data_IF_605391669297
#
_entry.id   IF_605391669297
#
_cell.length_a   1.000
_cell.length_b   1.000
_cell.length_c   1.000
_cell.angle_alpha   90.00
_cell.angle_beta   90.00
_cell.angle_gamma   90.00
#
_symmetry.space_group_name_H-M   'P 1'
#
loop_
_entity.id
_entity.type
_entity.pdbx_description
1 polymer ?
#
# COMPACT_ATOMS: atom_id res chain seq x y z
N UNK A 1 -22.46 20.04 13.17
CA UNK A 1 -22.22 18.73 12.97
C UNK A 1 -21.08 18.59 11.91
N UNK A 2 -20.25 18.02 12.37
CA UNK A 2 -19.24 17.92 10.58
C UNK A 2 -19.13 15.97 11.11
N UNK A 3 -18.87 15.80 9.62
CA UNK A 3 -18.99 14.17 9.68
C UNK A 3 -17.53 13.55 9.43
N UNK A 4 -17.31 12.83 9.72
CA UNK A 4 -16.00 11.90 9.84
C UNK A 4 -15.80 12.27 8.17
N UNK A 5 -16.48 12.03 7.18
CA UNK A 5 -15.54 12.38 5.83
C UNK A 5 -15.07 13.23 6.05
N UNK A 6 -15.46 14.50 6.20
CA UNK A 6 -14.77 16.01 6.23
C UNK A 6 -13.72 15.66 6.75
N UNK A 7 -13.60 15.57 8.13
CA UNK A 7 -12.65 15.37 8.74
C UNK A 7 -11.41 14.75 7.56
N UNK A 8 -11.44 13.72 7.30
CA UNK A 8 -10.55 13.30 5.87
C UNK A 8 -9.80 14.13 4.65
N UNK A 9 -10.83 14.89 4.45
CA UNK A 9 -10.45 16.04 3.71
C UNK A 9 -10.29 17.45 3.70
N UNK A 10 -10.05 17.85 4.88
CA UNK A 10 -9.72 18.96 5.21
C UNK A 10 -8.28 19.32 5.59
N UNK A 11 -7.96 20.41 5.33
CA UNK A 11 -6.46 20.79 5.99
C UNK A 11 -6.20 20.93 7.12
N UNK A 12 -7.59 21.12 8.46
CA UNK A 12 -7.35 21.32 9.25
C UNK A 12 -7.24 19.91 10.19
N UNK A 13 -6.05 19.81 10.63
CA UNK A 13 -5.80 18.19 11.61
C UNK A 13 -6.77 18.49 12.95
N UNK A 14 -7.17 17.86 13.42
CA UNK A 14 -7.76 17.46 15.07
C UNK A 14 -7.02 16.26 15.64
N UNK A 15 -5.93 16.70 16.19
CA UNK A 15 -4.97 15.48 17.17
C UNK A 15 -5.25 15.39 18.04
N UNK A 16 -6.36 16.09 19.13
CA UNK A 16 -7.41 15.42 20.17
C UNK A 16 -8.65 14.64 19.61
N UNK A 17 -8.76 14.06 18.63
CA UNK A 17 -9.54 13.52 18.14
C UNK A 17 -8.78 11.79 17.86
N UNK A 18 -8.09 11.62 17.27
CA UNK A 18 -6.73 10.77 17.18
C UNK A 18 -7.36 9.91 18.52
N UNK A 19 -7.79 9.70 19.59
CA UNK A 19 -7.94 8.66 20.69
C UNK A 19 -9.33 8.25 20.28
N UNK A 20 -10.12 8.86 20.07
CA UNK A 20 -11.51 8.29 19.41
C UNK A 20 -11.36 8.10 18.36
N UNK A 21 -10.58 8.34 17.53
CA UNK A 21 -10.86 7.42 15.92
C UNK A 21 -9.87 6.03 16.17
N UNK A 22 -9.05 6.07 17.30
CA UNK A 22 -8.42 4.93 17.59
C UNK A 22 -9.60 4.06 18.09
N UNK A 23 -9.77 4.21 18.77
CA UNK A 23 -10.83 3.80 19.55
C UNK A 23 -12.38 2.74 19.18
N UNK A 24 -12.78 3.62 18.28
CA UNK A 24 -13.59 3.36 16.79
C UNK A 24 -13.15 2.75 15.81
N UNK A 25 -11.79 2.89 15.48
CA UNK A 25 -11.42 1.76 14.89
C UNK A 25 -11.30 0.41 14.71
N UNK A 26 -10.73 0.49 16.32
CA UNK A 26 -10.71 -0.81 17.12
C UNK A 26 -11.56 -1.73 17.31
N UNK A 27 -12.78 -0.86 17.59
CA UNK A 27 -14.03 -1.40 18.20
C UNK A 27 -15.48 -1.18 17.43
N UNK A 28 -15.30 -1.11 16.14
CA UNK A 28 -16.09 -0.31 15.53
C UNK A 28 -17.58 -1.11 15.62
N UNK A 29 -18.10 -2.14 15.52
CA UNK A 29 -18.80 -3.48 15.98
C UNK A 29 -19.40 -3.13 17.33
N UNK A 30 -18.56 -2.74 18.22
CA UNK A 30 -19.29 -2.26 19.62
C UNK A 30 -19.25 -0.39 19.88
N UNK A 31 -19.37 0.09 19.10
CA UNK A 31 -19.38 1.62 19.29
C UNK A 31 -20.88 1.46 18.17
N UNK A 32 -21.27 0.91 16.95
CA UNK A 32 -22.56 1.00 15.98
C UNK A 32 -22.62 0.00 15.41
N UNK A 33 -23.59 -0.13 15.45
CA UNK A 33 -24.57 -1.50 14.09
C UNK A 33 -24.83 -0.91 13.10
N UNK A 34 -23.94 -1.46 12.42
CA UNK A 34 -23.43 -1.87 10.56
C UNK A 34 -23.76 -3.00 10.06
N UNK A 35 -25.55 -3.37 10.14
CA UNK A 35 -25.50 -4.41 9.87
C UNK A 35 -25.42 -5.15 7.76
N UNK A 36 -25.22 -3.81 7.09
CA UNK A 36 -24.71 -4.29 5.88
C UNK A 36 -22.87 -4.12 5.69
N UNK A 37 -22.67 -5.12 5.30
CA UNK A 37 -20.91 -5.65 5.08
C UNK A 37 -20.12 -4.03 4.07
N UNK A 38 -21.37 -3.41 3.48
CA UNK A 38 -20.81 -2.10 2.84
C UNK A 38 -20.58 -0.87 3.64
N UNK A 39 -21.50 -0.80 4.32
CA UNK A 39 -21.06 0.28 5.21
C UNK A 39 -20.34 0.42 6.28
N UNK A 40 -19.73 -0.79 6.76
CA UNK A 40 -19.26 -0.92 8.01
C UNK A 40 -17.69 -1.14 6.74
N UNK A 41 -17.21 -1.36 5.99
CA UNK A 41 -16.35 -1.66 5.39
C UNK A 41 -15.82 0.23 4.83
N UNK A 42 -17.20 0.79 4.41
CA UNK A 42 -17.07 2.63 4.31
C UNK A 42 -16.42 3.10 5.72
N UNK A 43 -16.96 2.72 6.80
CA UNK A 43 -16.52 3.42 8.13
C UNK A 43 -15.06 3.15 8.11
N UNK A 44 -15.10 1.99 8.16
CA UNK A 44 -13.06 1.53 8.54
C UNK A 44 -12.57 2.17 7.58
N UNK A 45 -12.74 1.98 6.33
CA UNK A 45 -11.81 2.82 5.19
C UNK A 45 -12.22 4.68 5.49
N UNK A 46 -13.02 4.71 5.91
CA UNK A 46 -13.30 6.52 6.64
C UNK A 46 -12.24 6.75 8.05
N UNK A 47 -11.89 5.56 8.85
CA UNK A 47 -11.66 5.61 9.75
C UNK A 47 -10.09 5.59 9.98
N UNK A 48 -9.53 4.48 8.72
CA UNK A 48 -8.36 4.42 8.27
C UNK A 48 -7.80 5.63 7.58
N UNK A 49 -8.40 6.29 6.86
CA UNK A 49 -7.92 7.57 6.42
C UNK A 49 -7.89 8.94 7.42
N UNK A 50 -8.78 8.57 8.09
CA UNK A 50 -8.25 9.76 8.78
C UNK A 50 -7.61 10.01 10.05
N UNK A 51 -6.79 8.34 10.26
CA UNK A 51 -5.78 8.28 11.08
C UNK A 51 -4.46 8.11 10.14
N UNK A 52 -4.32 8.70 9.09
CA UNK A 52 -3.17 8.90 8.01
C UNK A 52 -2.76 10.51 8.45
N UNK A 53 -1.95 10.51 9.40
CA UNK A 53 -1.84 11.96 9.62
C UNK A 53 -0.43 11.60 10.95
N UNK A 54 0.48 12.71 11.10
CA UNK A 54 2.09 12.55 11.63
C UNK A 54 1.43 12.45 13.52
N UNK A 55 0.27 12.80 13.75
CA UNK A 55 0.38 13.24 14.87
C UNK A 55 -0.75 11.57 15.62
N UNK A 56 -0.83 10.31 14.57
CA UNK A 56 -1.22 9.02 15.45
C UNK A 56 -0.38 8.24 15.23
N UNK A 57 -0.63 7.48 16.65
CA UNK A 57 -0.12 6.55 17.11
C UNK A 57 0.36 5.58 15.95
N UNK A 58 1.56 5.20 15.27
CA UNK A 58 2.08 4.36 14.43
C UNK A 58 1.69 3.30 14.58
N UNK A 59 2.31 2.80 15.71
CA UNK A 59 2.27 1.11 15.94
C UNK A 59 0.77 1.15 16.31
N UNK A 60 -0.36 1.43 17.06
CA UNK A 60 -1.31 1.33 17.86
C UNK A 60 -1.86 1.25 15.96
N UNK A 61 -2.19 1.83 15.27
CA UNK A 61 -2.48 1.84 14.29
C UNK A 61 -2.37 1.00 13.30
N UNK A 62 -1.10 0.71 12.82
CA UNK A 62 -0.80 -0.26 12.29
C UNK A 62 -1.08 -1.85 13.05
N UNK A 63 -1.16 -1.94 14.12
CA UNK A 63 -1.44 -2.99 14.53
C UNK A 63 -2.96 -3.44 14.27
N UNK A 64 -3.68 -2.56 14.54
CA UNK A 64 -5.02 -2.45 14.84
C UNK A 64 -5.53 -2.88 12.97
N UNK A 65 -5.08 -2.11 12.25
CA UNK A 65 -5.12 -2.37 10.61
C UNK A 65 -5.08 -3.63 10.40
N UNK A 66 -3.45 -4.40 10.58
CA UNK A 66 -3.27 -5.53 10.39
C UNK A 66 -4.54 -6.69 11.07
N UNK A 67 -4.93 -6.89 12.39
CA UNK A 67 -6.35 -7.20 12.59
C UNK A 67 -7.33 -7.28 11.96
N UNK A 68 -7.61 -5.85 11.43
CA UNK A 68 -8.62 -6.03 10.69
C UNK A 68 -8.80 -6.99 9.36
N UNK A 69 -8.04 -6.73 8.91
CA UNK A 69 -7.14 -7.50 7.62
C UNK A 69 -7.45 -9.32 7.79
N UNK A 70 -6.72 -9.59 9.13
CA UNK A 70 -7.23 -10.95 9.06
C UNK A 70 -8.41 -11.41 9.73
N UNK A 71 -9.35 -10.27 9.75
CA UNK A 71 -10.71 -10.89 10.88
C UNK A 71 -11.65 -10.60 9.85
N UNK A 72 -11.36 -10.04 8.46
CA UNK A 72 -12.65 -9.51 7.80
C UNK A 72 -12.59 -10.59 6.48
N UNK A 73 -14.00 -10.52 5.84
CA UNK A 73 -14.15 -11.27 4.90
C UNK A 73 -14.04 -10.38 3.75
N UNK A 74 -13.58 -10.94 2.46
CA UNK A 74 -12.45 -9.94 1.51
C UNK A 74 -13.71 -8.76 1.30
N UNK A 75 -13.02 -7.05 1.71
CA UNK A 75 -14.06 -6.21 1.16
C UNK A 75 -14.04 -5.64 0.03
N UNK A 76 -14.67 -5.31 -0.87
CA UNK A 76 -14.68 -4.65 -1.47
C UNK A 76 -13.26 -3.79 -2.27
N UNK A 77 -12.60 -3.39 -3.48
CA UNK A 77 -11.16 -3.71 -4.01
C UNK A 77 -10.84 -1.27 -3.18
N UNK A 78 -11.85 -0.74 -2.89
CA UNK A 78 -12.71 0.32 -2.79
C UNK A 78 -12.57 0.70 -1.16
N UNK A 79 -12.59 -0.44 0.12
CA UNK A 79 -12.62 -0.72 1.12
C UNK A 79 -10.94 -1.04 2.28
N UNK A 80 -10.55 -1.84 0.99
CA UNK A 80 -8.75 -2.54 1.28
C UNK A 80 -8.15 -1.17 1.13
N UNK A 81 -8.45 -0.55 0.27
CA UNK A 81 -7.19 0.81 -0.30
C UNK A 81 -7.39 1.90 0.79
N UNK A 82 -8.43 1.84 1.93
CA UNK A 82 -7.92 3.04 2.95
C UNK A 82 -6.74 2.09 4.30
N UNK A 83 -7.30 0.85 4.63
CA UNK A 83 -6.25 0.13 5.73
C UNK A 83 -5.50 -0.06 5.12
N UNK A 84 -4.80 -0.72 3.55
CA UNK A 84 -3.55 -0.75 2.92
C UNK A 84 -2.90 0.48 2.85
N UNK A 85 -3.33 1.99 2.62
CA UNK A 85 -2.82 2.81 3.29
C UNK A 85 -2.12 3.27 3.96
N UNK A 86 -3.05 3.02 5.69
CA UNK A 86 -2.69 3.49 6.61
C UNK A 86 -1.66 3.00 7.09
N UNK A 87 -1.89 1.24 6.62
CA UNK A 87 -0.42 0.23 6.89
C UNK A 87 0.81 1.05 6.44
N UNK A 88 0.54 1.02 5.29
CA UNK A 88 2.16 1.76 4.53
C UNK A 88 2.23 2.81 5.14
N UNK A 89 1.78 3.31 5.60
CA UNK A 89 2.24 5.01 6.42
C UNK A 89 2.62 4.60 7.64
N UNK A 90 2.13 3.77 8.64
CA UNK A 90 2.37 3.34 9.81
C UNK A 90 3.41 2.46 10.00
N UNK A 91 3.43 1.34 8.97
CA UNK A 91 5.07 0.29 8.66
C UNK A 91 5.92 0.97 9.16
N UNK A 92 6.99 0.44 10.30
CA UNK A 92 8.42 0.68 10.58
C UNK A 92 9.11 -0.49 9.79
N UNK A 93 9.95 -0.03 8.78
CA UNK A 93 11.24 -0.77 8.21
C UNK A 93 11.79 -1.63 8.60
N UNK A 94 12.14 -1.10 10.53
CA UNK A 94 12.82 -1.34 11.21
C UNK A 94 12.32 -2.88 12.17
N UNK A 95 11.18 -2.73 12.36
CA UNK A 95 10.23 -3.35 12.70
C UNK A 95 10.08 -5.12 11.72
N UNK A 96 10.37 -6.14 12.26
CA UNK A 96 10.87 -7.30 11.97
C UNK A 96 9.05 -8.04 11.91
N UNK A 97 8.06 -6.93 12.55
CA UNK A 97 7.59 -8.09 12.57
C UNK A 97 6.05 -7.61 11.27
N UNK A 98 6.31 -5.72 10.95
CA UNK A 98 5.90 -5.13 10.43
C UNK A 98 6.41 -5.56 9.34
N UNK A 99 7.92 -6.15 8.88
CA UNK A 99 8.46 -6.61 7.69
C UNK A 99 7.81 -7.80 6.94
N UNK A 100 7.31 -8.71 7.90
CA UNK A 100 6.31 -9.74 7.86
C UNK A 100 4.88 -9.66 7.33
N UNK A 101 4.23 -8.93 8.10
CA UNK A 101 3.03 -8.41 7.95
C UNK A 101 2.92 -8.18 6.55
N UNK A 102 3.29 -7.06 6.18
CA UNK A 102 3.77 -5.73 4.74
C UNK A 102 4.33 -6.91 3.92
N UNK A 103 4.90 -7.87 3.83
CA UNK A 103 5.65 -9.03 2.81
C UNK A 103 4.34 -9.92 2.31
N UNK A 104 3.72 -10.77 3.22
CA UNK A 104 2.69 -11.49 3.39
C UNK A 104 1.27 -10.75 2.43
N UNK A 105 1.10 -9.57 2.88
CA UNK A 105 0.29 -8.57 2.25
C UNK A 105 0.29 -8.17 0.93
N UNK A 106 1.57 -8.11 0.93
CA UNK A 106 2.06 -7.94 -0.35
C UNK A 106 1.58 -9.05 -1.56
N UNK A 107 2.14 -9.96 -0.79
CA UNK A 107 1.51 -11.43 -1.97
C UNK A 107 0.51 -11.72 -2.28
N UNK A 108 -0.69 -11.54 -1.32
CA UNK A 108 -1.87 -12.02 -1.53
C UNK A 108 -2.48 -11.25 -2.51
N UNK A 109 -2.49 -12.05 -3.79
CA UNK A 109 -3.36 -11.81 -4.86
C UNK A 109 -5.05 -11.68 -4.69
N UNK A 110 -5.48 -12.26 -3.65
CA UNK A 110 -7.03 -12.03 -3.11
C UNK A 110 -7.19 -10.38 -2.94
N UNK A 111 -6.27 -9.77 -2.36
CA UNK A 111 -6.65 -8.26 -2.72
C UNK A 111 -6.57 -7.53 -3.71
N UNK A 112 -6.31 -8.19 -4.86
CA UNK A 112 -6.47 -7.64 -6.28
C UNK A 112 -5.46 -6.22 -6.20
N UNK A 113 -5.97 -5.10 -6.83
CA UNK A 113 -5.18 -3.89 -6.67
C UNK A 113 -4.81 -3.33 -5.38
N UNK A 114 -5.74 -3.55 -4.19
CA UNK A 114 -6.18 -3.14 -2.91
C UNK A 114 -4.20 -2.96 -2.13
N UNK A 115 -4.03 -3.82 -2.53
CA UNK A 115 -2.03 -4.51 -2.33
C UNK A 115 -1.27 -3.03 -2.31
N UNK A 116 -1.63 -2.44 -3.11
CA UNK A 116 -0.67 -1.42 -4.19
C UNK A 116 0.01 -0.79 -3.39
N UNK A 117 -0.34 0.01 -2.23
CA UNK A 117 0.29 0.50 -1.23
C UNK A 117 1.16 -0.06 -0.47
N UNK A 118 0.87 -1.36 -0.15
CA UNK A 118 1.86 -2.16 0.34
C UNK A 118 3.02 -2.55 -0.19
N UNK A 119 2.81 -3.08 -1.80
CA UNK A 119 3.74 -3.31 -2.84
C UNK A 119 4.69 -2.08 -2.62
N UNK A 120 4.04 -0.85 -2.99
CA UNK A 120 4.82 0.47 -3.34
C UNK A 120 6.04 1.00 -1.82
N UNK A 121 5.37 0.42 -0.88
CA UNK A 121 6.28 0.66 0.79
C UNK A 121 7.05 -0.41 0.63
N UNK A 122 7.24 -1.77 0.30
CA UNK A 122 8.71 -2.57 -0.30
C UNK A 122 9.42 -2.30 -0.92
N UNK A 123 8.88 -2.07 -2.14
CA UNK A 123 10.20 -1.19 -2.89
C UNK A 123 10.79 0.35 -2.67
N UNK A 124 10.12 1.18 -1.65
CA UNK A 124 10.20 2.39 -1.08
C UNK A 124 11.61 2.63 -1.13
N UNK A 125 12.31 3.17 -1.44
CA UNK A 125 13.92 3.65 -1.44
C UNK A 125 14.36 3.25 -0.05
N UNK A 126 14.22 3.80 0.85
CA UNK A 126 14.20 3.55 2.11
C UNK A 126 13.91 2.56 3.11
N UNK A 127 12.87 1.63 2.41
CA UNK A 127 12.96 0.22 2.75
C UNK A 127 13.95 -0.77 2.20
N UNK A 128 13.83 -0.75 0.62
CA UNK A 128 14.63 -1.39 -0.19
C UNK A 128 15.79 -1.87 -0.12
N UNK A 129 17.09 -0.38 0.41
CA UNK A 129 18.42 -0.17 0.77
C UNK A 129 18.52 -0.75 1.69
N UNK A 130 17.56 -1.14 3.08
CA UNK A 130 18.09 -1.95 4.02
C UNK A 130 18.27 -3.25 3.85
N UNK A 131 16.69 -3.38 3.34
CA UNK A 131 15.56 -4.95 3.39
C UNK A 131 15.78 -5.18 1.72
N UNK A 132 16.94 -5.06 0.81
CA UNK A 132 16.67 -5.73 -0.40
C UNK A 132 15.68 -7.36 -0.69
N UNK A 133 15.83 -8.16 0.39
CA UNK A 133 14.79 -8.75 -0.03
C UNK A 133 13.53 -8.75 -0.25
N UNK A 134 13.19 -7.95 0.66
CA UNK A 134 11.63 -7.02 0.49
C UNK A 134 11.63 -6.46 -0.51
N UNK A 135 12.46 -5.99 -1.69
CA UNK A 135 12.48 -5.29 -3.15
C UNK A 135 12.31 -6.47 -3.63
N UNK A 136 12.78 -7.83 -3.73
CA UNK A 136 13.22 -8.99 -4.84
C UNK A 136 11.21 -9.80 -3.94
N UNK A 137 10.61 -9.33 -2.91
CA UNK A 137 9.69 -9.57 -2.52
C UNK A 137 8.49 -9.34 -3.53
N UNK A 138 8.87 -7.66 -3.62
CA UNK A 138 7.57 -6.73 -4.55
C UNK A 138 7.71 -6.78 -6.25
N UNK A 139 9.05 -7.07 -6.48
CA UNK A 139 9.33 -7.53 -8.31
C UNK A 139 8.56 -8.88 -8.42
N UNK A 140 8.72 -9.93 -7.51
CA UNK A 140 7.81 -11.45 -7.97
C UNK A 140 6.50 -11.06 -8.03
N UNK A 141 5.81 -9.63 -7.65
CA UNK A 141 4.67 -9.18 -7.92
C UNK A 141 4.25 -8.44 -9.69
N UNK A 142 5.34 -8.36 -10.30
CA UNK A 142 5.18 -7.66 -11.07
C UNK A 142 4.29 -8.10 -12.51
N UNK A 143 4.50 -9.83 -12.24
CA UNK A 143 3.29 -10.57 -13.02
C UNK A 143 1.95 -10.50 -12.63
N UNK A 144 1.48 -10.12 -11.92
CA UNK A 144 0.02 -9.80 -11.58
C UNK A 144 -0.45 -8.10 -12.20
N UNK A 145 -1.28 -8.20 -13.19
CA UNK A 145 -1.61 -7.49 -13.76
C UNK A 145 -2.48 -5.86 -13.29
N UNK A 146 -2.86 -6.34 -11.99
CA UNK A 146 -3.59 -5.19 -11.03
C UNK A 146 -2.84 -4.91 -10.64
N UNK A 147 -1.08 -4.76 -10.42
CA UNK A 147 -0.84 -4.40 -9.44
C UNK A 147 0.86 -3.45 -10.67
N UNK A 148 1.35 -4.23 -11.34
CA UNK A 148 2.32 -4.16 -11.99
C UNK A 148 2.78 -2.44 -12.35
N UNK A 149 1.67 -1.77 -12.59
CA UNK A 149 1.69 -0.52 -13.09
C UNK A 149 2.06 0.52 -11.87
N UNK A 150 1.96 -0.08 -10.99
CA UNK A 150 2.17 0.76 -9.59
C UNK A 150 3.63 0.18 -9.03
N UNK A 151 3.85 -0.61 -9.39
CA UNK A 151 5.13 -1.14 -8.93
C UNK A 151 6.11 -0.99 -10.09
N UNK A 152 6.31 -0.56 -11.40
CA UNK A 152 7.03 -0.41 -12.41
C UNK A 152 6.98 1.33 -12.44
N UNK A 153 6.11 2.08 -12.05
CA UNK A 153 6.21 3.41 -12.03
C UNK A 153 6.88 3.87 -10.22
N UNK A 154 6.80 3.03 -9.16
CA UNK A 154 7.63 2.84 -7.85
C UNK A 154 9.28 2.79 -8.48
N UNK A 155 9.56 1.86 -9.03
CA UNK A 155 10.97 1.01 -9.08
C UNK A 155 11.24 1.84 -10.19
N UNK A 156 10.55 2.64 -11.04
CA UNK A 156 11.82 3.84 -12.15
C UNK A 156 12.28 4.98 -11.14
N UNK A 157 11.75 4.53 -10.13
CA UNK A 157 12.29 6.20 -9.12
C UNK A 157 12.86 5.17 -8.40
N UNK A 158 13.99 4.36 -7.95
CA UNK A 158 15.42 3.68 -7.50
C UNK A 158 15.94 4.19 -8.11
N UNK A 159 17.63 3.90 -7.73
CA UNK A 159 18.56 4.05 -8.06
C UNK A 159 19.01 2.93 -8.56
N UNK A 160 19.58 2.89 -10.52
CA UNK A 160 19.98 2.20 -10.97
C UNK A 160 20.86 1.00 -10.66
N UNK A 161 21.31 1.15 -9.69
CA UNK A 161 22.25 0.20 -8.75
C UNK A 161 21.36 -0.58 -7.98
N UNK A 162 20.24 -0.35 -8.01
CA UNK A 162 19.34 -1.05 -6.51
C UNK A 162 18.51 -2.04 -7.19
N UNK A 163 18.68 -1.64 -9.18
CA UNK A 163 17.73 -2.49 -9.94
C UNK A 163 18.00 -3.83 -10.35
N UNK A 164 17.23 -5.09 -10.50
CA UNK A 164 17.82 -6.22 -10.30
C UNK A 164 18.20 -6.45 -12.03
N UNK A 165 19.30 -7.21 -12.56
CA UNK A 165 19.83 -7.48 -13.83
C UNK A 165 18.24 -8.39 -13.77
N UNK A 166 18.33 -8.31 -15.46
CA UNK A 166 16.87 -8.76 -15.88
C UNK A 166 15.34 -8.00 -16.08
N UNK A 167 15.76 -6.98 -15.07
CA UNK A 167 14.52 -6.11 -15.19
C UNK A 167 13.49 -5.93 -16.56
N UNK A 168 14.30 -6.06 -17.23
CA UNK A 168 13.85 -5.04 -18.45
C UNK A 168 12.72 -6.56 -19.24
N UNK A 169 13.35 -7.92 -18.97
CA UNK A 169 12.67 -8.90 -19.63
C UNK A 169 11.34 -9.16 -18.66
N UNK A 170 11.54 -8.78 -17.84
CA UNK A 170 10.05 -8.96 -16.71
C UNK A 170 8.84 -7.70 -17.10
N UNK A 171 9.58 -6.69 -17.62
CA UNK A 171 8.91 -5.56 -17.71
C UNK A 171 8.39 -5.37 -19.60
N UNK A 172 8.69 -5.87 -20.49
CA UNK A 172 8.82 -6.13 -21.92
C UNK A 172 7.43 -6.95 -22.51
N UNK A 173 6.82 -7.34 -21.75
CA UNK A 173 5.78 -8.00 -21.83
C UNK A 173 4.48 -7.36 -21.77
N UNK A 174 4.59 -6.04 -21.05
CA UNK A 174 3.64 -4.76 -20.63
C UNK A 174 3.61 -3.87 -21.51
N UNK A 175 4.71 -3.75 -22.90
CA UNK A 175 4.68 -3.07 -24.17
C UNK A 175 3.36 -3.08 -24.76
N UNK A 176 2.35 -3.95 -24.86
CA UNK A 176 1.65 -4.65 -25.95
C UNK A 176 0.75 -4.84 -24.70
N UNK A 177 0.74 -4.93 -23.71
CA UNK A 177 -0.26 -4.69 -22.51
C UNK A 177 -1.90 -3.84 -22.89
N UNK A 178 -3.23 -4.50 -22.44
CA UNK A 178 -4.29 -3.99 -23.03
C UNK A 178 -4.66 -2.74 -22.17
N UNK A 179 -4.28 -2.42 -20.48
CA UNK A 179 -4.18 -1.31 -20.32
C UNK A 179 -3.23 -0.07 -20.36
N UNK A 180 -3.56 0.97 -20.81
CA UNK A 180 -3.02 2.12 -21.49
C UNK A 180 -1.54 2.51 -20.33
N UNK A 181 -1.89 2.36 -18.91
CA UNK A 181 -0.88 2.81 -17.84
C UNK A 181 0.08 1.74 -17.60
N UNK A 182 -0.43 0.94 -17.76
CA UNK A 182 0.34 -0.97 -17.84
C UNK A 182 2.18 -0.36 -18.86
N UNK A 183 0.85 -0.08 -20.83
CA UNK A 183 2.12 0.14 -21.72
C UNK A 183 3.19 1.60 -21.26
N UNK A 184 2.61 2.48 -20.59
CA UNK A 184 2.84 3.84 -20.52
C UNK A 184 4.02 3.60 -19.09
N UNK A 185 3.74 3.23 -18.25
CA UNK A 185 5.11 2.69 -17.12
C UNK A 185 5.85 1.60 -17.40
N UNK A 186 5.40 0.55 -17.84
CA UNK A 186 6.41 -0.03 -19.50
C UNK A 186 7.99 0.54 -19.76
N UNK A 187 6.84 1.75 -20.52
CA UNK A 187 7.98 2.27 -21.71
C UNK A 187 9.29 3.12 -20.88
N UNK A 188 8.04 3.92 -19.81
CA UNK A 188 9.00 5.46 -18.87
C UNK A 188 9.65 3.90 -18.20
N UNK A 189 9.82 2.53 -18.22
CA UNK A 189 11.19 1.96 -16.97
C UNK A 189 11.83 1.48 -17.78
N UNK A 190 11.64 1.05 -19.29
CA UNK A 190 12.50 0.00 -20.31
C UNK A 190 13.38 1.53 -20.39
N UNK A 191 13.14 2.79 -20.79
CA UNK A 191 13.76 3.85 -20.95
C UNK A 191 14.60 4.16 -20.00
N UNK A 192 14.64 4.18 -18.90
CA UNK A 192 15.23 4.72 -17.72
C UNK A 192 16.65 3.54 -17.32
N UNK A 193 15.67 2.50 -17.73
CA UNK A 193 17.02 1.36 -17.57
C UNK A 193 17.80 0.97 -19.02
N UNK A 194 17.55 1.46 -20.40
CA UNK A 194 18.36 1.68 -21.41
C UNK A 194 19.17 3.11 -21.17
N UNK A 195 19.01 4.09 -20.41
CA UNK A 195 19.83 5.08 -20.09
C UNK A 195 21.19 4.75 -19.22
N UNK A 196 21.70 3.34 -19.25
CA UNK A 196 23.23 3.01 -19.06
C UNK A 196 23.87 2.72 -19.58
N UNK A 197 24.65 3.31 -20.28
CA UNK A 197 26.37 3.91 -21.06
C UNK A 197 27.09 3.42 -20.13
N UNK A 198 27.62 2.41 -19.97
CA UNK A 198 28.76 1.65 -18.83
C UNK A 198 28.59 0.53 -17.56
N UNK A 199 28.01 -0.30 -18.11
CA UNK A 199 28.79 -1.92 -17.45
C UNK A 199 28.64 -2.82 -18.14
N UNK A 200 29.62 -3.11 -19.16
CA UNK A 200 29.77 -4.58 -19.92
C UNK A 200 31.16 -5.08 -19.48
#
# INVERSE_FOLDING_TARGET
MRTITETSNDSVRYPELIPTLLDWYENLDAKVALPAPRDRAQMLSALARSLITPEAPTEEAFRISAIHLESAEPGSAVHLRGVMLLLSTTASPSDPEHRAVMSRLGCDRSLGEGRAPILEWLVARKVSRRHPELLEVALGELEDPAVAPHLMRRVRRLPLDALPVGLDAAVRPYLDHELEESRRQARLLLERVAEEPGAR
#
